data_IF_602247734353
#
_entry.id   IF_602247734353
#
_cell.length_a   1.000
_cell.length_b   1.000
_cell.length_c   1.000
_cell.angle_alpha   90.00
_cell.angle_beta   90.00
_cell.angle_gamma   90.00
#
_symmetry.space_group_name_H-M   'P 1'
#
loop_
_entity.id
_entity.type
_entity.pdbx_description
1 polymer ?
#
# COMPACT_ATOMS: atom_id res chain seq x y z
N UNK A 1 -62.86 3.13 -25.49
CA UNK A 1 -61.85 1.90 -25.17
C UNK A 1 -60.50 2.71 -24.82
N UNK A 2 -60.03 3.13 -23.62
CA UNK A 2 -59.08 3.81 -23.57
C UNK A 2 -57.87 3.07 -22.83
N UNK A 3 -56.21 3.07 -23.54
CA UNK A 3 -55.47 1.82 -22.95
C UNK A 3 -55.27 2.12 -21.95
N UNK A 4 -54.57 1.94 -20.89
CA UNK A 4 -53.52 2.79 -19.49
C UNK A 4 -52.33 2.11 -19.82
N UNK A 5 -51.69 3.02 -19.56
CA UNK A 5 -50.19 2.87 -20.13
C UNK A 5 -49.82 2.88 -18.70
N UNK A 6 -48.97 1.30 -18.14
CA UNK A 6 -48.40 1.09 -17.11
C UNK A 6 -47.12 1.64 -16.45
N UNK A 7 -46.91 2.76 -15.36
CA UNK A 7 -46.00 3.56 -15.40
C UNK A 7 -45.31 2.45 -13.97
N UNK A 8 -44.32 1.84 -14.27
CA UNK A 8 -42.73 1.10 -13.92
C UNK A 8 -42.20 1.76 -12.50
N UNK A 9 -42.90 1.45 -11.60
CA UNK A 9 -42.42 1.85 -10.21
C UNK A 9 -40.51 1.59 -9.72
N UNK A 10 -39.74 2.01 -10.18
CA UNK A 10 -38.10 1.71 -9.97
C UNK A 10 -38.00 2.10 -7.89
N UNK A 11 -38.35 1.08 -7.51
CA UNK A 11 -38.12 1.56 -6.06
C UNK A 11 -36.62 1.38 -5.59
N UNK A 12 -36.32 2.96 -5.65
CA UNK A 12 -34.84 3.09 -5.03
C UNK A 12 -35.00 2.51 -3.56
N UNK A 13 -34.45 1.63 -3.09
CA UNK A 13 -33.67 0.96 -1.80
C UNK A 13 -32.37 1.91 -0.89
N UNK A 14 -32.98 3.34 -0.71
CA UNK A 14 -31.80 4.00 0.49
C UNK A 14 -31.63 2.90 1.13
N UNK A 15 -30.34 2.10 1.45
CA UNK A 15 -29.61 1.77 2.55
C UNK A 15 -29.57 2.68 3.70
N UNK A 16 -30.50 3.41 4.58
CA UNK A 16 -29.93 4.29 5.70
C UNK A 16 -28.82 3.42 6.49
N UNK A 17 -27.82 3.70 6.23
CA UNK A 17 -27.00 2.90 7.48
C UNK A 17 -27.19 3.71 8.45
N UNK A 18 -27.34 3.08 9.83
CA UNK A 18 -27.40 3.90 10.74
C UNK A 18 -26.39 4.28 11.09
N UNK A 19 -25.85 5.66 11.26
CA UNK A 19 -24.97 6.73 11.61
C UNK A 19 -25.09 6.50 13.81
N UNK A 20 -23.94 5.75 13.98
CA UNK A 20 -23.69 6.05 15.27
C UNK A 20 -22.64 6.85 15.80
N UNK A 21 -22.43 7.34 16.61
CA UNK A 21 -21.16 7.75 17.58
C UNK A 21 -20.17 6.38 17.79
N UNK A 22 -18.85 6.33 17.50
CA UNK A 22 -17.86 5.90 17.71
C UNK A 22 -16.89 6.42 19.00
N UNK A 23 -17.39 6.16 20.07
CA UNK A 23 -15.94 6.84 21.45
C UNK A 23 -15.22 5.33 21.43
N UNK A 24 -14.24 6.11 21.10
CA UNK A 24 -12.81 5.12 22.06
C UNK A 24 -12.06 5.55 23.27
N UNK A 25 -11.86 4.87 23.93
CA UNK A 25 -10.53 4.93 24.63
C UNK A 25 -9.25 4.54 24.07
N UNK A 26 -8.09 5.66 23.73
CA UNK A 26 -7.11 5.66 22.69
C UNK A 26 -5.69 5.48 23.89
N UNK A 27 -6.08 5.59 25.26
CA UNK A 27 -5.15 5.01 26.05
C UNK A 27 -4.26 6.51 26.84
N UNK A 28 -3.32 6.14 27.65
CA UNK A 28 -2.40 6.97 28.24
C UNK A 28 -2.00 7.64 27.56
N UNK A 29 -1.53 9.29 27.83
CA UNK A 29 -0.84 10.53 27.06
C UNK A 29 0.25 9.21 26.53
N UNK A 30 1.26 8.83 27.05
CA UNK A 30 2.81 7.80 26.73
C UNK A 30 2.20 6.99 26.04
N UNK A 31 0.94 6.33 25.93
CA UNK A 31 1.15 5.17 24.89
C UNK A 31 0.51 5.78 23.25
N UNK A 32 -0.68 7.36 23.51
CA UNK A 32 -0.90 7.43 22.38
C UNK A 32 0.44 8.46 21.96
N UNK A 33 1.57 9.03 22.84
CA UNK A 33 2.76 9.52 22.48
C UNK A 33 3.65 8.78 21.21
N UNK A 34 3.73 7.86 22.02
CA UNK A 34 4.93 6.55 20.99
C UNK A 34 4.38 5.91 19.75
N UNK A 35 2.67 5.67 19.79
CA UNK A 35 2.19 4.89 18.81
C UNK A 35 1.82 5.89 17.44
N UNK A 36 0.95 7.19 17.87
CA UNK A 36 1.56 8.53 16.74
C UNK A 36 2.79 8.98 16.50
N UNK A 37 3.93 8.49 17.01
CA UNK A 37 5.22 8.94 17.06
C UNK A 37 5.25 10.22 17.39
N UNK A 38 4.29 10.97 18.43
CA UNK A 38 4.50 12.56 18.74
C UNK A 38 6.11 12.75 20.20
N UNK A 39 6.40 13.94 19.63
CA UNK A 39 6.19 15.02 18.47
C UNK A 39 7.08 14.24 16.83
N UNK A 40 5.92 14.60 15.83
CA UNK A 40 6.42 13.53 14.79
C UNK A 40 7.04 14.44 13.43
N UNK A 41 6.96 15.80 13.68
CA UNK A 41 7.01 16.71 12.83
C UNK A 41 7.91 17.90 13.68
N UNK A 42 8.45 18.40 14.51
CA UNK A 42 8.87 18.94 15.27
C UNK A 42 10.32 18.57 15.92
N UNK A 43 11.46 19.92 15.40
CA UNK A 43 12.36 19.83 16.67
C UNK A 43 12.46 20.75 17.65
N UNK A 44 13.42 21.57 17.33
CA UNK A 44 13.79 23.19 17.57
C UNK A 44 12.93 23.99 17.31
N UNK A 45 12.35 23.97 15.94
CA UNK A 45 11.27 24.14 15.18
C UNK A 45 9.94 23.59 14.53
N UNK A 46 9.06 23.89 15.26
CA UNK A 46 7.96 22.82 14.40
C UNK A 46 7.42 23.05 12.87
N UNK A 47 7.47 21.92 11.92
CA UNK A 47 7.02 22.10 11.00
C UNK A 47 5.43 22.62 10.95
N UNK A 48 4.87 21.50 11.94
CA UNK A 48 3.51 21.70 12.07
C UNK A 48 3.46 21.56 13.62
N UNK A 49 3.19 23.14 14.24
CA UNK A 49 2.99 22.73 15.94
C UNK A 49 1.59 22.12 16.47
N UNK A 50 1.40 21.16 16.47
CA UNK A 50 0.48 20.71 16.58
C UNK A 50 0.41 19.57 17.75
N UNK A 51 -0.61 19.90 18.58
CA UNK A 51 -1.14 19.19 19.96
C UNK A 51 -0.81 17.53 19.74
N UNK A 52 -0.82 16.31 20.91
CA UNK A 52 -0.86 15.03 20.21
C UNK A 52 -2.23 15.06 19.89
N UNK A 53 -3.60 15.60 20.29
CA UNK A 53 -4.98 15.42 19.93
C UNK A 53 -4.87 16.11 18.47
N UNK A 54 -4.48 16.89 18.33
CA UNK A 54 -4.20 17.21 16.85
C UNK A 54 -4.05 16.06 15.87
N UNK A 55 -2.74 15.72 16.02
CA UNK A 55 -2.07 15.12 15.41
C UNK A 55 -2.52 13.48 15.14
N UNK A 56 -3.29 12.52 16.39
CA UNK A 56 -3.87 11.63 16.56
C UNK A 56 -5.46 11.89 15.77
N UNK A 57 -6.10 13.26 15.56
CA UNK A 57 -7.20 13.41 15.20
C UNK A 57 -7.02 13.89 13.53
N UNK A 58 -5.61 14.19 13.13
CA UNK A 58 -5.46 14.11 11.35
C UNK A 58 -5.51 12.99 11.07
N UNK A 59 -4.64 12.21 11.88
CA UNK A 59 -4.63 10.43 11.01
C UNK A 59 -5.86 9.57 11.33
N UNK A 60 -7.09 10.14 12.02
CA UNK A 60 -8.06 9.00 12.35
C UNK A 60 -9.00 9.93 11.44
N UNK A 61 -9.03 11.55 11.02
CA UNK A 61 -9.47 11.77 9.95
C UNK A 61 -9.52 11.61 8.86
N UNK A 62 -8.38 10.82 8.59
CA UNK A 62 -7.53 10.85 7.09
C UNK A 62 -8.07 9.20 6.96
N UNK A 63 -7.90 8.18 7.86
CA UNK A 63 -8.91 6.84 7.55
C UNK A 63 -10.29 6.65 7.69
N UNK A 64 -11.34 7.67 8.09
CA UNK A 64 -12.89 7.86 7.99
C UNK A 64 -12.74 8.64 6.38
N UNK A 65 -11.95 9.45 6.44
CA UNK A 65 -11.92 9.53 4.69
C UNK A 65 -11.94 8.79 3.71
N UNK A 66 -11.35 8.08 3.75
CA UNK A 66 -10.38 6.83 3.07
C UNK A 66 -11.06 5.47 3.07
N UNK A 67 -11.80 5.77 3.93
CA UNK A 67 -13.22 4.37 4.39
C UNK A 67 -14.58 5.08 3.22
N UNK A 68 -14.33 6.01 2.49
CA UNK A 68 -15.44 6.73 2.02
C UNK A 68 -16.53 7.46 2.97
N UNK A 69 -16.57 8.11 4.21
CA UNK A 69 -17.52 8.19 5.27
C UNK A 69 -17.12 9.75 5.28
N UNK A 70 -17.43 10.68 3.96
CA UNK A 70 -17.25 11.93 3.81
C UNK A 70 -17.48 12.87 4.83
N UNK A 71 -18.86 12.66 5.69
CA UNK A 71 -19.42 13.28 6.51
C UNK A 71 -18.72 12.92 7.71
N UNK A 72 -18.32 12.26 7.95
CA UNK A 72 -17.73 11.56 9.60
C UNK A 72 -16.68 13.42 10.25
N UNK A 73 -17.05 13.45 11.31
CA UNK A 73 -16.56 13.81 12.31
C UNK A 73 -15.63 13.15 13.04
N UNK A 74 -13.73 13.61 13.13
CA UNK A 74 -13.56 13.05 14.37
C UNK A 74 -13.32 14.03 15.37
N UNK A 75 -13.20 13.86 16.72
CA UNK A 75 -12.61 14.99 17.75
C UNK A 75 -11.89 14.06 18.92
N UNK A 76 -10.48 14.33 19.41
CA UNK A 76 -9.76 14.23 20.20
C UNK A 76 -10.00 14.53 20.87
N UNK A 77 -9.40 14.43 22.13
CA UNK A 77 -9.88 14.88 23.79
C UNK A 77 -8.68 14.59 24.63
N UNK A 78 -8.18 15.16 25.99
CA UNK A 78 -7.43 14.47 26.89
C UNK A 78 -8.27 14.41 28.04
N UNK A 79 -8.54 13.33 29.04
CA UNK A 79 -8.88 13.79 30.32
C UNK A 79 -8.19 12.85 31.48
N UNK A 80 -8.01 13.74 32.56
CA UNK A 80 -7.04 13.10 33.46
C UNK A 80 -5.97 12.00 32.77
N UNK A 81 -5.04 12.52 31.64
CA UNK A 81 -4.30 11.51 31.26
C UNK A 81 -4.32 10.44 30.25
N UNK A 82 -5.33 10.36 29.93
CA UNK A 82 -6.29 9.70 28.88
C UNK A 82 -6.24 10.15 27.72
N UNK A 83 -5.98 10.11 26.60
CA UNK A 83 -7.07 10.49 25.06
C UNK A 83 -8.33 9.42 24.63
N UNK A 84 -9.20 9.96 24.31
CA UNK A 84 -9.95 9.65 24.13
C UNK A 84 -10.51 10.37 22.10
N UNK A 85 -11.26 9.20 21.39
CA UNK A 85 -11.68 9.82 20.46
C UNK A 85 -13.29 9.84 20.00
N UNK A 86 -13.77 10.84 19.65
CA UNK A 86 -15.22 10.82 19.41
C UNK A 86 -15.42 10.73 17.81
N UNK A 87 -15.80 9.52 17.51
CA UNK A 87 -16.52 9.51 15.96
C UNK A 87 -17.30 9.73 15.16
N UNK A 88 -17.84 10.70 14.87
CA UNK A 88 -19.10 10.88 14.37
C UNK A 88 -19.54 10.37 12.37
N UNK A 89 -20.59 9.69 12.23
CA UNK A 89 -20.88 9.69 11.01
C UNK A 89 -20.31 8.56 10.33
N UNK A 90 -19.71 7.26 11.49
CA UNK A 90 -19.46 6.12 10.67
C UNK A 90 -20.53 5.09 11.14
N UNK A 91 -20.07 3.67 11.10
CA UNK A 91 -21.01 2.40 11.59
C UNK A 91 -20.34 2.30 13.02
N UNK A 92 -21.50 1.71 13.40
CA UNK A 92 -21.27 1.25 14.51
C UNK A 92 -20.35 0.13 14.38
N UNK A 93 -19.51 0.11 15.34
CA UNK A 93 -18.59 -0.89 15.65
C UNK A 93 -17.16 -0.95 15.08
N UNK A 94 -17.00 1.14 14.32
CA UNK A 94 -16.02 1.44 13.56
C UNK A 94 -14.72 1.34 14.39
N UNK A 95 -14.55 1.32 15.85
CA UNK A 95 -13.84 1.87 16.90
C UNK A 95 -12.95 0.24 17.07
N UNK A 96 -13.15 -0.81 16.72
CA UNK A 96 -12.84 -2.27 16.44
C UNK A 96 -11.50 -2.29 15.73
N UNK A 97 -11.64 -1.99 14.39
CA UNK A 97 -10.50 -1.87 13.45
C UNK A 97 -9.18 -0.80 14.06
N UNK A 98 -9.41 0.34 14.59
CA UNK A 98 -8.78 1.27 15.43
C UNK A 98 -8.52 0.43 16.42
N UNK A 99 -8.75 -0.14 17.70
CA UNK A 99 -8.56 -0.55 18.78
C UNK A 99 -7.17 -1.70 18.51
N UNK A 100 -8.06 -2.67 17.04
CA UNK A 100 -6.68 -3.53 16.48
C UNK A 100 -5.03 -2.92 16.31
N UNK A 101 -5.66 -1.83 15.09
CA UNK A 101 -4.48 -1.34 14.56
C UNK A 101 -3.39 -1.10 15.97
N UNK A 102 -4.17 -0.18 17.02
CA UNK A 102 -3.48 0.20 18.53
C UNK A 102 -2.76 -0.67 19.36
N UNK A 103 -3.47 -1.93 19.09
CA UNK A 103 -2.92 -2.96 20.01
C UNK A 103 -1.91 -3.69 19.39
N UNK A 104 -1.91 -3.87 18.06
CA UNK A 104 -0.57 -4.27 17.20
C UNK A 104 0.44 -3.27 17.54
N UNK A 105 0.06 -2.01 17.05
CA UNK A 105 1.00 -0.86 18.01
C UNK A 105 1.59 -1.08 18.76
N UNK A 106 1.31 -1.62 20.14
CA UNK A 106 1.92 -1.85 21.29
C UNK A 106 3.10 -3.19 21.25
N UNK A 107 2.69 -4.29 19.87
CA UNK A 107 3.73 -5.19 19.93
C UNK A 107 5.00 -4.75 18.93
N UNK A 108 4.26 -3.70 17.84
CA UNK A 108 5.61 -3.00 17.45
C UNK A 108 6.58 -2.16 18.32
N UNK A 109 5.38 -1.21 19.29
CA UNK A 109 6.45 -0.69 20.06
C UNK A 109 7.61 -1.31 20.83
N UNK A 110 6.87 -2.63 21.65
CA UNK A 110 7.95 -3.61 21.86
C UNK A 110 9.28 -3.94 21.15
N UNK A 111 8.82 -4.34 20.03
CA UNK A 111 9.82 -4.48 19.23
C UNK A 111 11.06 -3.75 18.71
N UNK A 112 10.50 -2.14 18.70
CA UNK A 112 11.33 -0.94 18.61
C UNK A 112 12.30 -1.09 19.74
N UNK A 113 11.44 -0.80 20.89
CA UNK A 113 12.03 -1.05 22.32
C UNK A 113 13.42 -1.69 22.43
N UNK A 114 12.88 -3.04 21.89
CA UNK A 114 13.77 -4.34 22.12
C UNK A 114 15.51 -4.44 20.68
N UNK A 115 14.99 -3.83 19.64
CA UNK A 115 15.95 -3.31 18.58
C UNK A 115 16.62 -1.82 19.46
N UNK A 116 16.40 -0.95 19.94
CA UNK A 116 17.10 0.18 20.51
C UNK A 116 17.50 -0.67 21.51
N UNK A 117 17.56 -1.38 22.34
CA UNK A 117 18.32 -1.87 23.46
C UNK A 117 18.95 -2.81 23.10
N UNK A 118 19.26 -3.66 22.14
CA UNK A 118 20.03 -3.91 21.30
C UNK A 118 20.96 -3.30 20.61
N UNK A 119 21.23 -2.01 20.57
CA UNK A 119 21.84 -0.99 19.93
C UNK A 119 21.67 -1.27 18.79
N UNK A 120 20.81 -1.28 18.17
CA UNK A 120 20.42 -1.33 16.51
C UNK A 120 19.38 -0.42 15.97
N UNK A 121 18.99 0.32 17.16
CA UNK A 121 18.22 1.38 16.09
C UNK A 121 18.69 2.64 16.19
N UNK A 122 18.70 3.26 14.83
CA UNK A 122 19.18 4.51 14.14
C UNK A 122 18.26 5.46 15.16
N UNK A 123 19.80 6.54 14.94
CA UNK A 123 19.02 7.77 15.91
C UNK A 123 18.05 8.53 15.25
N UNK A 124 18.10 8.31 13.57
CA UNK A 124 17.01 8.91 12.49
C UNK A 124 15.92 8.30 12.52
N UNK A 125 15.60 6.86 13.20
CA UNK A 125 14.60 6.01 12.94
C UNK A 125 13.40 6.65 13.59
N UNK A 126 11.93 6.68 13.66
CA UNK A 126 10.74 6.91 13.98
C UNK A 126 9.68 5.29 14.08
N UNK A 127 9.26 5.36 14.84
CA UNK A 127 8.37 3.69 14.95
C UNK A 127 7.28 4.50 14.53
N UNK A 128 6.27 3.97 13.01
CA UNK A 128 5.35 4.66 12.26
C UNK A 128 4.76 3.54 12.07
N UNK A 129 3.06 3.68 12.40
CA UNK A 129 2.45 2.44 11.87
C UNK A 129 1.73 2.92 10.96
N UNK A 130 0.83 2.07 10.37
CA UNK A 130 0.08 2.75 9.06
C UNK A 130 -1.36 3.97 9.37
N UNK A 131 -0.64 4.48 10.57
CA UNK A 131 -1.89 5.77 10.73
C UNK A 131 -2.67 6.74 9.55
N UNK A 132 -3.59 6.28 9.50
CA UNK A 132 -4.88 7.31 8.21
C UNK A 132 -5.11 6.12 7.35
N UNK A 133 -4.75 4.84 7.61
CA UNK A 133 -5.21 3.89 6.61
C UNK A 133 -6.64 3.65 6.54
N UNK A 134 -7.60 3.39 5.50
CA UNK A 134 -8.93 2.89 5.52
C UNK A 134 -8.89 1.42 6.38
N UNK A 135 -10.02 1.59 7.59
CA UNK A 135 -9.71 0.47 8.35
C UNK A 135 -11.04 -0.41 8.45
N UNK A 136 -12.54 -0.30 7.75
CA UNK A 136 -13.16 -0.63 7.08
C UNK A 136 -13.13 -0.95 5.90
N UNK A 137 -13.66 -0.46 4.92
CA UNK A 137 -14.08 -0.54 3.70
C UNK A 137 -12.65 -0.82 2.97
N UNK A 138 -11.52 -1.61 3.37
CA UNK A 138 -10.52 -1.92 2.49
C UNK A 138 -10.55 -2.78 1.68
N UNK A 139 -10.15 -3.06 0.24
CA UNK A 139 -10.70 -3.31 -0.75
C UNK A 139 -9.40 -4.43 -1.25
N UNK A 140 -7.96 -4.45 -0.38
CA UNK A 140 -6.93 -4.94 -0.60
C UNK A 140 -6.06 -4.77 0.30
N UNK A 141 -4.69 -5.94 0.77
CA UNK A 141 -3.77 -5.26 1.65
C UNK A 141 -2.52 -5.48 1.13
N UNK A 142 -1.59 -4.31 1.35
CA UNK A 142 0.07 -4.27 0.59
C UNK A 142 0.77 -4.41 1.63
N UNK A 143 1.69 -5.53 1.61
CA UNK A 143 2.34 -5.45 2.31
C UNK A 143 4.18 -4.89 1.28
N UNK A 144 4.67 -4.05 2.77
CA UNK A 144 5.35 -2.99 1.91
C UNK A 144 6.81 -3.16 3.32
N UNK A 145 8.04 -2.63 2.97
CA UNK A 145 8.94 -3.05 3.64
C UNK A 145 8.90 -2.30 4.67
N UNK A 146 9.63 -0.77 4.22
CA UNK A 146 9.36 0.08 5.56
C UNK A 146 8.50 1.46 4.99
N UNK A 147 7.79 2.64 6.03
CA UNK A 147 7.45 4.03 5.23
C UNK A 147 8.77 5.01 5.03
N UNK A 148 8.71 5.90 4.20
CA UNK A 148 9.58 6.79 4.06
C UNK A 148 9.36 7.75 5.16
N UNK A 149 10.65 8.33 5.51
CA UNK A 149 10.75 9.70 6.98
C UNK A 149 9.92 10.86 6.38
N UNK A 150 10.12 10.60 5.36
CA UNK A 150 9.27 12.06 4.97
C UNK A 150 7.55 11.74 4.98
N UNK A 151 7.24 10.72 4.76
CA UNK A 151 5.60 10.53 5.27
C UNK A 151 5.14 11.11 6.01
N UNK A 152 5.68 10.39 7.20
CA UNK A 152 5.82 11.19 8.73
C UNK A 152 6.05 12.58 8.66
N UNK A 153 7.44 12.80 8.68
CA UNK A 153 7.59 13.91 8.99
C UNK A 153 7.51 15.30 8.10
N UNK A 154 7.19 15.45 7.18
CA UNK A 154 6.77 15.81 6.31
C UNK A 154 5.28 15.86 5.59
N UNK A 155 4.80 15.51 5.13
CA UNK A 155 3.32 14.83 4.53
C UNK A 155 2.60 14.38 6.02
N UNK A 156 2.53 14.08 6.64
CA UNK A 156 1.87 13.87 7.90
C UNK A 156 0.71 12.48 7.02
N UNK A 157 1.50 11.84 6.40
CA UNK A 157 0.13 10.80 5.12
C UNK A 157 1.12 9.84 4.78
N UNK A 158 0.55 8.59 5.51
CA UNK A 158 1.26 7.36 5.07
C UNK A 158 1.16 6.98 3.85
N UNK A 159 0.26 7.56 3.01
CA UNK A 159 0.28 7.41 1.30
C UNK A 159 0.55 8.38 0.54
N UNK A 160 1.50 9.55 1.42
CA UNK A 160 2.34 10.39 0.58
C UNK A 160 3.46 10.15 0.22
N UNK A 161 3.81 9.47 -1.01
CA UNK A 161 5.31 8.91 -1.29
C UNK A 161 5.01 8.66 -2.45
N UNK A 162 6.71 8.76 -3.29
CA UNK A 162 6.57 8.27 -4.26
C UNK A 162 6.70 6.77 -4.88
N UNK A 163 6.36 6.13 -3.73
CA UNK A 163 5.84 4.53 -4.09
C UNK A 163 4.44 4.31 -3.74
N UNK A 164 3.77 4.85 -3.36
CA UNK A 164 2.19 4.89 -3.12
C UNK A 164 1.50 5.75 -3.85
N UNK A 165 2.25 7.12 -4.29
CA UNK A 165 2.02 7.88 -5.73
C UNK A 165 1.91 7.45 -6.86
N UNK A 166 2.73 6.53 -7.03
CA UNK A 166 3.00 5.42 -8.00
C UNK A 166 2.21 4.59 -8.32
N UNK A 167 1.66 3.76 -7.13
CA UNK A 167 0.69 2.44 -7.28
C UNK A 167 -0.51 3.34 -7.65
N UNK A 168 -0.68 4.23 -6.64
CA UNK A 168 -2.48 4.82 -6.92
C UNK A 168 -2.33 5.31 -8.34
N UNK A 169 -1.65 5.45 -9.12
CA UNK A 169 -1.22 5.74 -10.42
C UNK A 169 -1.92 4.44 -11.29
N UNK A 170 -1.31 3.77 -10.96
CA UNK A 170 -1.25 2.25 -11.59
C UNK A 170 -2.77 1.59 -11.46
N UNK A 171 -3.17 1.75 -10.16
CA UNK A 171 -4.73 1.33 -9.92
C UNK A 171 -5.06 2.62 -10.62
N UNK A 172 -5.18 3.35 -10.70
CA UNK A 172 -6.35 4.46 -11.59
C UNK A 172 -6.42 4.06 -12.72
N UNK A 173 -5.03 3.69 -13.65
CA UNK A 173 -4.99 3.21 -14.93
C UNK A 173 -5.93 2.00 -15.12
N UNK A 174 -5.52 1.11 -13.77
CA UNK A 174 -6.61 -0.31 -14.08
C UNK A 174 -7.94 0.17 -13.81
N UNK A 175 -8.59 1.34 -14.11
CA UNK A 175 -9.96 1.86 -13.55
C UNK A 175 -10.50 2.08 -12.46
N UNK A 176 -9.40 2.29 -11.23
CA UNK A 176 -10.01 2.50 -9.88
C UNK A 176 -9.87 3.91 -9.89
N UNK A 177 -11.11 4.43 -9.62
CA UNK A 177 -11.09 6.03 -9.30
C UNK A 177 -10.36 6.76 -8.51
N UNK A 178 -9.32 7.82 -8.82
CA UNK A 178 -8.78 8.22 -7.82
C UNK A 178 -8.87 8.56 -6.50
N UNK A 179 -9.93 8.74 -5.63
CA UNK A 179 -10.52 8.86 -4.83
C UNK A 179 -10.45 7.45 -4.03
N UNK A 180 -10.97 6.62 -4.73
CA UNK A 180 -10.87 5.16 -3.82
C UNK A 180 -9.58 4.30 -3.94
N UNK A 181 -7.97 5.24 -4.76
CA UNK A 181 -7.42 4.00 -4.52
C UNK A 181 -7.17 3.54 -2.98
N UNK A 182 -7.08 4.68 -2.10
CA UNK A 182 -6.56 4.87 -0.60
C UNK A 182 -7.04 3.24 0.33
N UNK A 183 -8.20 3.02 -0.52
CA UNK A 183 -8.94 1.68 -0.04
C UNK A 183 -8.54 0.43 -0.31
N UNK A 184 -7.38 0.86 -1.67
CA UNK A 184 -6.74 -0.47 -2.10
C UNK A 184 -5.16 -0.67 -1.78
N UNK A 185 -4.83 0.44 -0.65
CA UNK A 185 -3.93 0.62 -0.18
C UNK A 185 -3.49 0.12 1.34
N UNK A 186 -4.53 -0.31 1.74
CA UNK A 186 -3.89 -0.75 3.45
C UNK A 186 -2.80 -1.49 3.69
N UNK A 187 -1.27 -0.36 4.06
CA UNK A 187 -0.24 -0.92 4.13
C UNK A 187 0.11 -1.88 5.34
N UNK A 188 0.77 -2.90 5.54
CA UNK A 188 1.27 -3.45 6.16
C UNK A 188 2.98 -3.17 5.87
N UNK A 189 3.76 -3.09 6.99
CA UNK A 189 5.31 -2.66 6.51
C UNK A 189 5.86 -3.85 7.73
N UNK A 190 7.01 -4.39 7.03
CA UNK A 190 7.66 -5.58 7.69
C UNK A 190 9.00 -4.95 8.62
N UNK A 191 8.84 -4.20 8.71
CA UNK A 191 9.25 -2.90 9.20
C UNK A 191 8.48 -1.82 10.18
N UNK A 192 8.11 -1.46 10.60
CA UNK A 192 7.43 -0.27 10.76
C UNK A 192 7.97 1.09 11.20
N UNK A 193 9.24 1.21 10.28
CA UNK A 193 10.44 2.11 10.78
C UNK A 193 10.04 3.41 9.94
N UNK A 194 9.68 4.37 9.99
CA UNK A 194 9.98 5.40 9.24
C UNK A 194 11.52 5.95 9.00
N UNK A 195 12.13 5.30 8.32
CA UNK A 195 13.39 6.00 7.49
C UNK A 195 13.56 6.57 6.47
N UNK A 196 14.99 7.22 6.27
CA UNK A 196 15.52 7.63 5.09
C UNK A 196 14.76 6.52 3.64
N UNK A 197 14.69 6.96 2.85
CA UNK A 197 14.07 6.31 1.19
C UNK A 197 15.22 5.45 1.20
N UNK A 198 16.41 5.30 1.15
CA UNK A 198 17.24 4.38 0.66
C UNK A 198 18.18 3.54 1.80
N UNK A 199 17.23 3.50 3.08
CA UNK A 199 17.63 2.53 4.58
C UNK A 199 17.22 1.28 4.37
N UNK A 200 16.74 0.82 3.37
CA UNK A 200 16.49 -0.35 3.07
C UNK A 200 17.53 -1.51 3.47
N UNK A 201 18.61 -1.07 2.95
CA UNK A 201 19.89 -2.12 3.14
C UNK A 201 19.93 -2.18 5.06
N UNK A 202 19.64 -1.46 5.80
CA UNK A 202 20.12 -0.85 7.29
C UNK A 202 19.11 -1.56 8.35
N UNK A 203 17.62 -1.94 7.33
CA UNK A 203 17.10 -2.97 7.96
C UNK A 203 16.65 -4.03 7.73
N UNK A 204 18.30 -4.53 7.50
CA UNK A 204 18.07 -5.79 6.95
C UNK A 204 18.46 -6.50 8.55
N UNK A 205 18.22 -7.42 8.98
CA UNK A 205 17.46 -8.50 10.51
C UNK A 205 17.62 -7.68 11.55
N UNK A 206 16.62 -6.97 11.30
CA UNK A 206 15.58 -5.97 12.12
C UNK A 206 14.00 -6.98 12.17
N UNK A 207 13.59 -7.28 10.78
CA UNK A 207 12.23 -7.79 10.72
C UNK A 207 11.66 -8.61 12.09
N UNK A 208 12.88 -9.62 12.21
CA UNK A 208 11.92 -10.67 13.57
C UNK A 208 11.60 -9.45 14.96
N UNK A 209 12.41 -8.19 14.96
CA UNK A 209 11.72 -7.97 16.54
C UNK A 209 10.22 -7.50 16.13
N UNK A 210 9.55 -7.07 14.96
CA UNK A 210 8.45 -7.54 14.64
C UNK A 210 7.59 -8.14 14.72
N UNK A 211 7.65 -9.05 14.34
CA UNK A 211 7.15 -10.55 14.19
C UNK A 211 5.73 -10.54 14.93
N UNK A 212 5.32 -10.54 16.00
CA UNK A 212 4.18 -9.86 16.66
C UNK A 212 3.17 -9.41 16.27
N UNK A 213 3.90 -7.95 15.81
CA UNK A 213 3.18 -7.07 15.23
C UNK A 213 2.66 -7.35 13.90
N UNK A 214 3.50 -7.99 13.13
CA UNK A 214 3.07 -8.07 11.53
C UNK A 214 2.17 -9.44 11.09
N UNK A 215 2.69 -10.25 12.10
CA UNK A 215 1.68 -11.82 12.09
C UNK A 215 0.10 -11.31 12.54
N UNK A 216 -0.13 -10.62 13.69
CA UNK A 216 -1.18 -9.86 14.14
C UNK A 216 -1.57 -8.71 12.87
N UNK A 217 -0.94 -8.29 12.57
CA UNK A 217 -1.46 -7.44 11.29
C UNK A 217 -1.84 -7.47 10.12
N UNK A 218 -1.47 -9.11 9.97
CA UNK A 218 -1.70 -10.03 8.60
C UNK A 218 -3.05 -10.51 8.73
N UNK A 219 -3.27 -10.71 10.30
CA UNK A 219 -4.49 -11.87 10.09
C UNK A 219 -5.70 -10.65 11.04
N UNK A 220 -5.32 -9.38 11.36
CA UNK A 220 -6.43 -8.46 11.52
C UNK A 220 -7.19 -7.66 10.67
N UNK A 221 -6.54 -7.23 9.54
CA UNK A 221 -6.46 -6.66 8.02
C UNK A 221 -6.91 -7.50 6.61
N UNK A 222 -6.52 -8.93 6.93
CA UNK A 222 -6.79 -10.07 5.93
C UNK A 222 -8.29 -10.35 5.87
N UNK A 223 -9.10 -10.28 6.92
CA UNK A 223 -10.72 -9.89 6.27
C UNK A 223 -11.43 -8.56 6.05
N UNK A 224 -12.72 -8.51 5.97
CA UNK A 224 -13.46 -7.13 5.99
C UNK A 224 -14.63 -7.70 7.45
N UNK A 225 -14.81 -6.84 7.41
CA UNK A 225 -16.29 -7.18 9.06
C UNK A 225 -16.83 -8.38 8.52
N UNK A 226 -17.42 -8.39 6.85
CA UNK A 226 -17.79 -9.96 6.63
C UNK A 226 -17.12 -11.10 6.90
N UNK A 227 -15.88 -10.89 6.96
CA UNK A 227 -15.53 -11.86 7.31
C UNK A 227 -14.81 -12.35 5.94
N UNK A 228 -15.03 -11.84 4.70
CA UNK A 228 -14.60 -11.95 3.08
C UNK A 228 -13.30 -11.77 3.59
N UNK A 229 -12.37 -12.83 2.97
CA UNK A 229 -11.10 -12.42 2.37
C UNK A 229 -10.10 -11.64 1.66
N UNK A 230 -9.54 -10.65 1.81
CA UNK A 230 -8.77 -9.60 0.90
C UNK A 230 -7.74 -10.15 0.34
N UNK A 231 -7.74 -9.61 -0.73
CA UNK A 231 -6.60 -9.85 -2.02
C UNK A 231 -5.15 -9.36 -0.90
N UNK A 232 -3.86 -9.75 -1.28
CA UNK A 232 -2.73 -9.22 -0.78
C UNK A 232 -1.47 -8.79 -1.70
N UNK A 233 -0.99 -8.29 -1.70
CA UNK A 233 0.31 -7.71 -3.03
C UNK A 233 1.30 -7.78 -2.13
N UNK A 234 2.51 -8.64 -2.29
CA UNK A 234 3.45 -8.36 -1.80
C UNK A 234 4.98 -8.00 -2.51
N UNK A 235 5.06 -6.26 -1.59
CA UNK A 235 6.11 -5.91 -2.71
C UNK A 235 8.05 -5.73 -2.28
N UNK A 236 8.16 -6.34 -3.20
CA UNK A 236 9.74 -6.51 -2.94
C UNK A 236 10.45 -7.62 -2.65
N UNK A 237 11.86 -7.95 -2.86
CA UNK A 237 12.25 -9.07 -1.84
C UNK A 237 12.22 -9.00 -0.64
N UNK A 238 12.79 -8.20 0.17
CA UNK A 238 12.24 -8.57 1.67
C UNK A 238 11.35 -8.93 1.92
N UNK A 239 9.97 -8.31 1.33
CA UNK A 239 8.86 -8.59 1.97
C UNK A 239 8.35 -10.22 1.41
N UNK A 240 8.66 -10.60 0.06
CA UNK A 240 8.62 -11.91 -0.64
C UNK A 240 9.19 -13.52 0.96
N UNK A 241 10.47 -12.70 1.06
CA UNK A 241 11.54 -13.28 2.00
C UNK A 241 10.73 -13.38 2.98
N UNK A 242 10.15 -12.70 3.70
CA UNK A 242 9.33 -12.63 5.06
C UNK A 242 7.99 -13.43 5.00
N UNK A 243 7.34 -13.57 3.72
CA UNK A 243 6.35 -14.38 3.95
C UNK A 243 6.53 -15.73 3.65
N UNK A 244 7.55 -16.13 2.96
CA UNK A 244 9.04 -17.63 2.74
C UNK A 244 8.94 -17.82 4.41
N UNK A 245 9.26 -16.92 5.27
CA UNK A 245 9.81 -17.00 6.58
C UNK A 245 8.42 -17.38 7.73
N UNK A 246 7.53 -16.67 7.30
CA UNK A 246 6.47 -16.75 8.38
C UNK A 246 5.18 -17.62 7.81
N UNK A 247 5.00 -17.98 6.67
CA UNK A 247 4.07 -18.75 6.12
C UNK A 247 4.41 -19.93 5.32
N UNK A 248 5.44 -20.16 4.73
CA UNK A 248 6.32 -21.24 3.97
C UNK A 248 6.80 -20.90 2.39
N UNK A 249 5.58 -20.49 1.74
CA UNK A 249 5.16 -20.39 0.11
C UNK A 249 6.25 -19.43 -0.37
N UNK A 250 6.96 -19.37 -1.44
CA UNK A 250 8.40 -18.87 -2.07
C UNK A 250 7.38 -17.89 -3.44
N UNK A 251 7.38 -16.74 -2.78
CA UNK A 251 6.72 -15.94 -3.92
C UNK A 251 7.72 -15.05 -5.18
N UNK A 252 6.75 -15.43 -6.47
CA UNK A 252 7.98 -14.79 -7.04
C UNK A 252 7.18 -13.41 -7.86
N UNK A 253 7.74 -12.78 -8.29
CA UNK A 253 7.32 -11.34 -8.91
C UNK A 253 6.11 -11.89 -10.18
N UNK A 254 5.36 -11.50 -10.54
CA UNK A 254 3.52 -11.93 -11.00
C UNK A 254 3.87 -13.77 -10.56
N UNK A 255 3.71 -14.17 -9.03
CA UNK A 255 4.08 -14.95 -8.81
C UNK A 255 2.59 -15.11 -7.69
N UNK A 256 1.78 -16.17 -8.24
CA UNK A 256 0.75 -16.35 -7.02
C UNK A 256 0.65 -17.40 -5.61
N UNK A 257 0.57 -16.88 -4.62
CA UNK A 257 0.53 -18.32 -3.77
C UNK A 257 -1.15 -17.98 -2.48
N UNK A 258 -0.85 -18.64 -1.68
CA UNK A 258 -2.05 -18.52 -0.56
C UNK A 258 -1.48 -18.73 0.80
N UNK A 259 -1.60 -17.95 1.38
CA UNK A 259 -1.69 -18.09 2.87
C UNK A 259 -2.38 -18.44 3.83
N UNK A 260 -2.33 -18.54 5.19
CA UNK A 260 -3.10 -19.01 6.44
C UNK A 260 -3.01 -17.83 7.48
N UNK A 261 -3.17 -16.90 7.71
CA UNK A 261 -3.06 -15.94 9.21
C UNK A 261 -3.33 -16.56 9.95
N UNK A 262 -4.60 -17.36 9.99
CA UNK A 262 -5.12 -18.15 11.08
C UNK A 262 -5.89 -19.54 10.02
N UNK A 263 -6.17 -20.35 10.87
CA UNK A 263 -7.24 -21.61 10.81
C UNK A 263 -8.27 -20.96 9.97
N UNK A 264 -9.20 -21.74 8.53
CA UNK A 264 -9.67 -21.56 7.84
C UNK A 264 -9.84 -20.47 6.81
N UNK A 265 -8.67 -19.11 7.20
CA UNK A 265 -8.33 -18.43 6.44
C UNK A 265 -7.41 -18.57 5.36
N UNK A 266 -7.77 -18.12 4.21
CA UNK A 266 -6.98 -18.09 2.93
C UNK A 266 -7.08 -16.92 1.97
N UNK A 267 -5.60 -16.40 2.47
CA UNK A 267 -5.16 -15.24 1.22
C UNK A 267 -4.62 -15.30 0.57
N UNK A 268 -5.01 -14.91 -0.81
CA UNK A 268 -3.89 -14.95 -2.21
C UNK A 268 -3.54 -13.75 -1.72
N UNK A 269 -2.18 -14.60 -2.22
CA UNK A 269 -0.91 -13.10 -2.15
C UNK A 269 -0.30 -12.82 -3.29
N UNK A 270 -0.26 -12.21 -4.09
CA UNK A 270 0.27 -11.85 -5.35
C UNK A 270 1.93 -11.54 -5.11
N UNK A 271 2.88 -12.03 -5.25
CA UNK A 271 4.32 -11.26 -5.40
C UNK A 271 4.41 -10.27 -6.65
N UNK A 272 4.80 -8.89 -6.35
CA UNK A 272 5.07 -7.88 -7.56
C UNK A 272 6.86 -7.25 -7.13
N UNK A 273 7.27 -6.46 -8.02
CA UNK A 273 8.45 -5.37 -8.13
C UNK A 273 8.10 -4.74 -6.63
N UNK A 274 8.84 -3.86 -6.15
CA UNK A 274 8.81 -3.18 -4.93
C UNK A 274 8.56 -2.23 -5.78
N UNK A 275 7.23 -0.73 -6.12
CA UNK A 275 6.89 0.08 -6.39
C UNK A 275 8.15 1.40 -7.15
N UNK A 276 8.77 1.47 -6.79
CA UNK A 276 10.09 2.06 -6.57
C UNK A 276 10.99 1.41 -7.18
N UNK A 277 11.03 0.05 -7.96
CA UNK A 277 12.46 -0.66 -8.20
C UNK A 277 12.37 -0.03 -9.98
N UNK A 278 11.18 0.53 -10.23
CA UNK A 278 11.05 0.54 -11.88
C UNK A 278 12.45 2.31 -11.77
N UNK A 279 12.55 3.00 -11.22
CA UNK A 279 13.26 4.02 -11.09
C UNK A 279 14.88 3.68 -11.38
N UNK A 280 15.21 2.32 -10.48
CA UNK A 280 16.68 1.67 -10.84
C UNK A 280 16.39 0.50 -11.84
N UNK A 281 15.60 -0.34 -12.11
CA UNK A 281 15.62 -0.91 -13.52
C UNK A 281 16.11 -0.42 -14.38
N UNK A 282 14.84 1.29 -14.46
CA UNK A 282 15.58 2.55 -15.79
C UNK A 282 16.27 2.77 -15.70
N UNK A 283 17.38 3.02 -14.61
CA UNK A 283 18.05 4.00 -15.03
C UNK A 283 19.74 3.49 -15.42
N UNK A 284 19.79 4.31 -16.62
CA UNK A 284 20.97 3.73 -17.30
C UNK A 284 22.62 3.69 -16.84
N UNK A 285 22.13 4.03 -15.88
CA UNK A 285 23.83 4.09 -14.60
C UNK A 285 23.97 2.67 -13.89
N UNK A 286 22.44 1.91 -14.27
CA UNK A 286 22.87 0.69 -13.21
C UNK A 286 24.01 -0.34 -14.15
N UNK A 287 23.48 -0.29 -15.90
CA UNK A 287 23.84 -0.60 -16.61
C UNK A 287 25.80 -0.21 -17.41
N UNK A 288 26.60 -1.06 -18.15
CA UNK A 288 27.27 -1.01 -18.54
C UNK A 288 27.52 -0.79 -20.31
N UNK A 289 28.62 -0.22 -20.77
CA UNK A 289 28.57 -0.41 -21.97
C UNK A 289 27.82 0.75 -23.06
N UNK A 290 28.14 0.82 -24.61
CA UNK A 290 27.69 1.51 -25.47
C UNK A 290 26.28 1.85 -25.42
N UNK A 291 25.07 0.59 -25.21
CA UNK A 291 24.21 0.09 -25.05
C UNK A 291 23.06 0.14 -23.73
N UNK A 292 23.72 0.79 -22.72
CA UNK A 292 23.14 0.56 -21.26
C UNK A 292 22.10 1.75 -21.45
N UNK A 293 21.54 2.70 -21.92
CA UNK A 293 20.16 3.20 -22.27
C UNK A 293 19.19 2.37 -23.31
N UNK A 294 19.47 1.64 -23.71
CA UNK A 294 18.46 0.64 -24.73
C UNK A 294 18.27 -0.50 -23.49
N UNK A 295 19.21 -1.18 -22.40
CA UNK A 295 19.14 -1.99 -21.61
C UNK A 295 18.56 -1.58 -20.62
N UNK A 296 18.45 -0.06 -19.96
CA UNK A 296 17.81 0.10 -18.79
C UNK A 296 16.42 0.40 -19.76
N UNK A 297 16.31 0.98 -20.51
CA UNK A 297 14.70 0.87 -21.51
C UNK A 297 13.92 -0.35 -21.54
N UNK A 298 14.78 -1.29 -21.93
CA UNK A 298 14.13 -2.51 -22.37
C UNK A 298 13.49 -3.15 -20.28
N UNK A 299 14.54 -2.86 -19.28
CA UNK A 299 13.85 -3.65 -17.95
C UNK A 299 13.37 -2.43 -17.52
N UNK A 300 12.95 -1.39 -17.95
CA UNK A 300 12.05 -0.83 -17.28
C UNK A 300 10.44 -0.86 -17.78
N UNK A 301 10.25 -1.19 -19.59
CA UNK A 301 9.67 -1.67 -20.10
C UNK A 301 8.99 -2.95 -19.20
N UNK A 302 9.80 -3.69 -19.27
CA UNK A 302 9.24 -5.24 -18.06
C UNK A 302 8.83 -4.78 -16.93
N UNK A 303 9.46 -4.04 -15.74
CA UNK A 303 8.99 -3.50 -14.95
C UNK A 303 7.49 -2.73 -14.62
N UNK A 304 7.58 -2.04 -15.78
CA UNK A 304 6.27 -1.46 -16.26
C UNK A 304 5.17 -2.33 -16.31
N UNK A 305 5.23 -3.73 -17.51
CA UNK A 305 4.31 -4.53 -17.62
C UNK A 305 4.46 -5.26 -16.48
N UNK A 306 5.12 -5.75 -15.44
CA UNK A 306 4.74 -6.31 -14.51
C UNK A 306 4.19 -5.81 -13.52
N UNK A 307 4.25 -4.37 -13.00
CA UNK A 307 3.78 -3.87 -12.04
C UNK A 307 2.10 -3.69 -12.79
N UNK A 308 1.88 -3.13 -13.87
CA UNK A 308 0.53 -3.07 -14.72
C UNK A 308 -0.18 -4.16 -14.36
N UNK A 309 0.67 -5.56 -14.89
CA UNK A 309 -0.48 -6.56 -14.26
C UNK A 309 -0.40 -6.77 -13.12
N UNK A 310 0.26 -6.41 -12.19
CA UNK A 310 -0.11 -6.98 -10.62
C UNK A 310 -1.20 -5.90 -10.40
N UNK A 311 -0.90 -4.12 -10.02
CA UNK A 311 -1.71 -3.57 -10.23
C UNK A 311 -3.31 -3.76 -10.44
N UNK A 312 -3.18 -4.38 -12.01
CA UNK A 312 -4.89 -5.31 -12.51
C UNK A 312 -5.32 -5.92 -11.51
N UNK A 313 -4.42 -7.20 -11.08
CA UNK A 313 -4.97 -8.15 -10.70
C UNK A 313 -5.53 -7.90 -9.09
N UNK A 314 -4.83 -6.53 -8.31
CA UNK A 314 -4.83 -6.29 -7.12
C UNK A 314 -6.37 -5.37 -7.28
N UNK A 315 -6.30 -4.94 -8.52
CA UNK A 315 -7.93 -3.70 -8.67
C UNK A 315 -8.82 -4.59 -8.77
N UNK A 316 -8.94 -6.26 -9.77
CA UNK A 316 -10.01 -6.63 -9.82
C UNK A 316 -10.42 -7.66 -8.91
N UNK A 317 -9.23 -7.68 -7.49
CA UNK A 317 -9.36 -8.84 -6.96
C UNK A 317 -9.93 -8.28 -5.55
N UNK A 318 -9.50 -6.83 -5.84
CA UNK A 318 -10.45 -5.78 -4.17
C UNK A 318 -12.04 -5.74 -4.81
N UNK A 319 -12.27 -5.15 -5.94
CA UNK A 319 -13.25 -5.07 -6.69
C UNK A 319 -14.13 -6.37 -6.77
N UNK A 320 -13.57 -7.43 -6.49
CA UNK A 320 -14.51 -8.75 -6.58
C UNK A 320 -13.59 -10.14 -5.45
N UNK A 321 -13.76 -9.76 -4.44
CA UNK A 321 -13.12 -10.78 -3.57
C UNK A 321 -13.24 -12.18 -4.01
N UNK A 322 -14.50 -12.66 -4.49
CA UNK A 322 -14.70 -13.97 -4.82
C UNK A 322 -14.13 -14.24 -6.54
N UNK A 323 -13.39 -13.41 -7.07
CA UNK A 323 -13.04 -14.12 -8.60
C UNK A 323 -11.69 -14.95 -8.29
N UNK A 324 -11.69 -15.52 -9.21
CA UNK A 324 -10.81 -16.44 -9.51
C UNK A 324 -9.64 -16.27 -9.66
N UNK A 325 -8.29 -15.79 -8.04
CA UNK A 325 -7.05 -15.07 -8.49
C UNK A 325 -5.95 -15.92 -9.70
N UNK A 326 -6.32 -17.08 -10.01
CA UNK A 326 -5.19 -17.40 -11.43
C UNK A 326 -5.56 -16.99 -12.69
N UNK A 327 -7.27 -16.91 -12.58
CA UNK A 327 -8.08 -16.61 -13.78
C UNK A 327 -7.32 -14.84 -14.45
N UNK A 328 -8.11 -14.17 -12.76
CA UNK A 328 -7.35 -12.50 -13.10
C UNK A 328 -6.24 -12.53 -13.06
N UNK A 329 -4.89 -13.22 -12.75
CA UNK A 329 -4.03 -12.66 -13.09
C UNK A 329 -2.91 -12.84 -14.39
N UNK A 330 -3.60 -14.28 -14.86
CA UNK A 330 -3.54 -14.54 -16.29
C UNK A 330 -3.91 -13.54 -17.43
N UNK A 331 -5.35 -13.01 -16.79
CA UNK A 331 -6.25 -11.81 -17.74
C UNK A 331 -4.90 -10.49 -17.83
N UNK A 332 -4.89 -10.04 -16.28
CA UNK A 332 -4.33 -8.75 -16.47
C UNK A 332 -2.78 -8.54 -17.26
N UNK A 333 -1.61 -10.06 -17.12
CA UNK A 333 -0.64 -10.43 -17.89
C UNK A 333 -0.98 -10.44 -19.37
N UNK A 334 -1.81 -11.06 -19.29
CA UNK A 334 -2.21 -10.68 -20.84
C UNK A 334 -2.55 -9.53 -22.17
N UNK A 335 -3.53 -8.75 -20.87
CA UNK A 335 -3.22 -7.77 -21.16
C UNK A 335 -2.65 -6.46 -20.99
N UNK A 336 -1.57 -6.53 -19.93
CA UNK A 336 -0.80 -5.35 -20.11
C UNK A 336 0.35 -5.63 -21.13
N UNK A 337 1.04 -7.11 -21.05
CA UNK A 337 2.23 -7.67 -21.55
C UNK A 337 1.71 -8.29 -22.97
N UNK A 338 0.69 -8.24 -23.43
CA UNK A 338 0.56 -8.26 -24.88
C UNK A 338 0.08 -7.86 -25.70
N UNK A 339 -1.99 -7.75 -25.06
CA UNK A 339 -2.86 -6.98 -25.88
C UNK A 339 -2.79 -5.44 -25.95
N UNK A 340 -2.00 -4.82 -25.12
CA UNK A 340 -1.95 -3.57 -24.17
C UNK A 340 -0.33 -3.18 -24.44
N UNK A 341 0.32 -3.95 -24.84
CA UNK A 341 2.20 -3.41 -24.82
C UNK A 341 2.65 -2.28 -25.21
N UNK A 342 1.73 -1.71 -26.17
CA UNK A 342 1.72 -0.25 -26.68
C UNK A 342 2.02 0.85 -25.95
N UNK A 343 0.46 0.26 -25.21
CA UNK A 343 0.31 1.50 -23.60
C UNK A 343 1.06 1.30 -22.90
N UNK A 344 1.63 0.00 -22.40
CA UNK A 344 2.61 -0.55 -21.58
C UNK A 344 3.81 0.69 -21.60
N UNK A 345 4.42 0.77 -23.10
CA UNK A 345 4.96 1.37 -23.61
C UNK A 345 4.67 3.07 -22.97
N UNK A 346 3.54 3.09 -23.99
CA UNK A 346 3.54 5.14 -23.39
C UNK A 346 3.72 5.39 -22.23
N UNK A 347 3.23 4.39 -20.99
CA UNK A 347 3.22 4.84 -20.06
C UNK A 347 4.57 4.97 -19.29
N UNK A 348 5.20 3.64 -19.70
CA UNK A 348 6.81 3.80 -19.17
C UNK A 348 7.51 5.06 -19.52
N UNK A 349 7.49 5.48 -20.76
CA UNK A 349 8.06 6.87 -21.50
C UNK A 349 7.60 7.62 -21.20
N UNK A 350 6.03 8.08 -20.50
CA UNK A 350 5.50 9.46 -20.49
C UNK A 350 6.25 9.72 -18.94
N UNK A 351 5.76 8.42 -18.10
CA UNK A 351 5.96 8.39 -16.61
C UNK A 351 7.25 8.13 -15.74
N UNK A 352 8.11 7.49 -16.61
CA UNK A 352 9.47 7.09 -16.27
C UNK A 352 10.65 8.04 -16.98
N UNK A 353 10.35 8.37 -17.80
CA UNK A 353 11.31 9.08 -19.08
C UNK A 353 10.77 10.54 -19.48
N UNK A 354 9.58 10.90 -18.89
CA UNK A 354 8.93 12.33 -19.10
C UNK A 354 8.66 12.66 -20.20
N UNK A 355 8.54 11.93 -21.46
CA UNK A 355 8.34 11.94 -22.57
C UNK A 355 6.92 12.52 -22.41
N UNK A 356 6.77 13.27 -23.81
CA UNK A 356 5.46 13.94 -23.98
C UNK A 356 4.42 12.91 -24.64
N UNK A 357 3.43 12.55 -24.70
CA UNK A 357 2.47 11.93 -25.13
C UNK A 357 2.95 11.46 -26.83
N UNK A 358 2.69 12.49 -27.45
CA UNK A 358 3.15 12.31 -28.78
C UNK A 358 4.67 11.46 -29.05
N UNK A 359 5.41 12.27 -28.13
CA UNK A 359 7.06 11.12 -28.07
C UNK A 359 6.68 10.34 -27.39
N UNK A 360 6.08 9.62 -26.73
CA UNK A 360 5.98 8.13 -25.83
C UNK A 360 6.01 7.43 -27.31
N UNK A 361 4.45 7.74 -27.78
CA UNK A 361 3.98 6.94 -29.03
C UNK A 361 5.04 7.12 -30.44
N UNK A 362 5.90 7.89 -30.53
CA UNK A 362 6.90 7.82 -31.63
C UNK A 362 8.19 6.96 -31.25
N UNK A 363 8.21 6.73 -30.05
CA UNK A 363 9.23 6.14 -29.34
C UNK A 363 8.86 4.58 -29.50
N UNK A 364 7.62 4.51 -29.02
CA UNK A 364 6.89 2.86 -29.14
C UNK A 364 6.71 2.83 -30.56
N UNK A 365 6.43 3.36 -31.35
CA UNK A 365 6.44 2.72 -32.91
C UNK A 365 8.03 2.07 -33.66
N UNK A 366 9.44 2.87 -33.20
CA UNK A 366 10.16 2.55 -33.62
C UNK A 366 10.54 0.24 -33.62
N UNK A 367 11.10 0.03 -34.37
CA UNK A 367 11.66 -1.09 -34.91
C UNK A 367 12.21 -1.36 -33.02
N UNK A 368 13.28 -1.28 -32.25
CA UNK A 368 14.16 -1.73 -31.51
C UNK A 368 13.06 -1.94 -30.23
N UNK A 369 12.00 -0.91 -30.42
CA UNK A 369 10.87 -0.99 -29.04
C UNK A 369 10.11 -1.98 -29.15
N UNK A 370 9.18 -1.77 -30.37
CA UNK A 370 8.42 -3.48 -30.98
C UNK A 370 9.20 -4.56 -30.48
N UNK A 371 10.41 -4.81 -30.59
CA UNK A 371 11.36 -5.89 -30.66
C UNK A 371 11.21 -6.41 -29.10
N UNK A 372 11.25 -5.28 -27.73
CA UNK A 372 11.72 -5.50 -26.67
C UNK A 372 10.16 -5.79 -26.39
N UNK A 373 8.97 -4.71 -27.49
CA UNK A 373 7.63 -5.06 -26.52
C UNK A 373 6.98 -7.16 -26.36
N UNK A 374 7.38 -7.24 -27.94
CA UNK A 374 7.60 -8.91 -27.76
C UNK A 374 7.88 -9.81 -26.71
N UNK A 375 8.68 -9.05 -26.31
CA UNK A 375 9.72 -9.70 -24.81
C UNK A 375 8.95 -9.63 -23.46
N UNK A 376 7.88 -8.66 -23.29
CA UNK A 376 7.56 -8.39 -21.73
C UNK A 376 7.80 -9.33 -21.11
N UNK A 377 7.45 -10.82 -21.66
CA UNK A 377 7.31 -11.84 -20.51
C UNK A 377 8.67 -12.26 -20.09
N UNK A 378 9.64 -12.46 -21.09
CA UNK A 378 10.94 -12.54 -20.99
C UNK A 378 11.26 -11.91 -19.70
N UNK A 379 12.67 -12.68 -19.07
CA UNK A 379 13.86 -11.93 -17.84
C UNK A 379 14.17 -10.60 -18.30
N UNK A 380 14.13 -9.86 -16.76
CA UNK A 380 14.46 -8.50 -17.56
C UNK A 380 16.23 -8.71 -17.99
N UNK A 381 16.46 -7.96 -18.73
CA UNK A 381 18.35 -7.92 -18.42
C UNK A 381 18.89 -7.76 -17.10
N UNK A 382 20.41 -8.35 -17.37
CA UNK A 382 20.95 -8.24 -15.49
C UNK A 382 21.43 -6.62 -15.54
N UNK A 383 21.42 -6.17 -14.11
CA UNK A 383 21.79 -5.01 -14.04
C UNK A 383 23.40 -5.08 -13.80
N UNK A 384 24.10 -3.88 -13.87
CA UNK A 384 25.65 -4.24 -13.40
C UNK A 384 25.81 -3.59 -12.26
N UNK A 385 24.89 -3.36 -11.78
CA UNK A 385 24.68 -2.68 -9.91
C UNK A 385 23.13 -3.35 -9.63
N UNK A 386 23.35 -4.34 -8.10
CA UNK A 386 22.13 -5.10 -7.93
C UNK A 386 21.45 -3.18 -7.53
N UNK A 387 19.98 -3.35 -7.43
CA UNK A 387 19.09 -2.24 -7.07
C UNK A 387 19.21 -2.42 -5.35
N UNK A 388 18.95 -0.96 -4.80
CA UNK A 388 18.89 -0.94 -2.92
C UNK A 388 18.04 -2.29 -2.79
N UNK A 389 18.39 -2.97 -1.58
CA UNK A 389 17.00 -3.23 -1.20
C UNK A 389 16.28 -2.60 -0.54
N UNK A 390 14.81 -3.10 -1.56
CA UNK A 390 13.37 -2.61 -2.19
C UNK A 390 12.90 -3.86 -2.11
#
# INVERSE_FOLDING_TARGET
MFKLAGLTLAALTLSTVAHADADLKLGSTERVTRLFAYPNNCNVICFRNWTLEQTVEHYLTQSVQRDGYSDAKVQVKTDNDQLYAAITGVPRGYEKPLAALLDAGDLAYTGASKLNADGKWAYSWYLFLPLGMALENRRSVELLHFPPDYSLTQAQDYLKSATTDRWATLLTVNGIAADQTPAFQTIIDIAPIAAPSNAGKDLEGVYDYFKDYQTTMVKEVSQNASGTTLPMVAFGAPVRNWIKQQYGPTVNVLGLVTISPKDGVKVPVLGSNHPSYIWYAADPDSYTGKDAQAQADAAGLKVMGQDLSAACWQAAMGRDPDSNPDIELRSCTQTWQVAQADKTCELFYTSIRNLTPGQATAKCATTPIKSQLKQLKAPAPAAAMPAPHL
#
